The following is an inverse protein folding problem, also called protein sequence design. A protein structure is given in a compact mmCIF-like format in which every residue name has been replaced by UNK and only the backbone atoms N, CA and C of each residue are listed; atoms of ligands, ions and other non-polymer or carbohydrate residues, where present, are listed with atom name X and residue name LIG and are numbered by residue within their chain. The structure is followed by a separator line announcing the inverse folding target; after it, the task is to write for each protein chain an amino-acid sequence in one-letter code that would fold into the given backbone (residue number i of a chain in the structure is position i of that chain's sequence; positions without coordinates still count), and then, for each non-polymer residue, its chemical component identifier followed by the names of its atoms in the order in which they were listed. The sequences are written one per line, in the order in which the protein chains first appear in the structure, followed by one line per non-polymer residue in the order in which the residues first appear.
data_IF_906022752715
#
_entry.id   IF_906022752715
#
_cell.length_a   1.000
_cell.length_b   1.000
_cell.length_c   1.000
_cell.angle_alpha   90.00
_cell.angle_beta   90.00
_cell.angle_gamma   90.00
#
_symmetry.space_group_name_H-M   'P 1'
#
loop_
_entity.id
_entity.type
_entity.pdbx_description
1 polymer ?
#
# COMPACT_ATOMS: atom_id res chain seq x y z
N UNK A 1 18.39 2.82 -5.42
CA UNK A 1 18.34 1.73 -4.23
C UNK A 1 19.86 2.02 -3.45
N UNK A 2 19.21 2.53 -2.03
CA UNK A 2 20.33 3.04 -1.35
C UNK A 2 20.59 1.72 -0.63
N UNK A 3 21.65 1.94 0.01
CA UNK A 3 21.98 0.47 0.94
C UNK A 3 20.97 -0.15 2.26
N UNK A 4 20.26 1.11 2.47
CA UNK A 4 19.39 0.82 3.94
C UNK A 4 18.17 0.29 3.37
N UNK A 5 17.49 0.05 1.93
CA UNK A 5 16.28 0.03 1.64
C UNK A 5 16.13 -1.47 1.71
N UNK A 6 14.81 -2.21 1.45
CA UNK A 6 14.21 -3.27 1.46
C UNK A 6 13.28 -3.37 0.07
N UNK A 7 13.71 -4.70 -0.87
CA UNK A 7 13.22 -5.29 -1.53
C UNK A 7 11.82 -5.91 -1.32
N UNK A 8 10.62 -5.16 -1.24
CA UNK A 8 9.18 -5.87 -0.88
C UNK A 8 8.33 -5.58 -2.32
N UNK A 9 8.21 -6.09 -2.93
CA UNK A 9 6.94 -6.37 -3.74
C UNK A 9 6.26 -5.81 -3.10
N UNK A 10 5.11 -5.22 -3.49
CA UNK A 10 3.62 -5.15 -2.62
C UNK A 10 2.86 -4.64 -3.72
N UNK A 11 1.41 -5.04 -3.41
CA UNK A 11 0.38 -5.20 -4.41
C UNK A 11 -1.10 -4.43 -3.81
N UNK A 12 -1.66 -4.08 -3.87
CA UNK A 12 -3.34 -3.99 -3.45
C UNK A 12 -4.36 -4.06 -4.32
N UNK A 13 -5.06 -4.98 -3.75
CA UNK A 13 -6.64 -5.26 -4.71
C UNK A 13 -7.86 -4.21 -3.95
N UNK A 14 -8.74 -4.74 -4.86
CA UNK A 14 -10.43 -4.19 -4.64
C UNK A 14 -11.27 -4.80 -4.94
N UNK A 15 -12.17 -5.55 -4.26
CA UNK A 15 -12.90 -6.49 -4.89
C UNK A 15 -14.39 -5.71 -4.12
N UNK A 16 -15.47 -5.48 -4.93
CA UNK A 16 -16.96 -4.85 -4.74
C UNK A 16 -17.92 -6.03 -3.90
N UNK A 17 -18.71 -5.66 -3.74
CA UNK A 17 -19.48 -6.51 -2.71
C UNK A 17 -19.40 -7.86 -3.15
N UNK A 18 -20.10 -7.99 -4.58
CA UNK A 18 -20.62 -9.04 -5.20
C UNK A 18 -19.41 -9.11 -6.29
N UNK A 19 -18.17 -8.65 -6.57
CA UNK A 19 -17.35 -8.75 -7.11
C UNK A 19 -16.39 -9.83 -7.43
N UNK A 20 -15.15 -9.53 -8.23
CA UNK A 20 -13.89 -10.63 -8.48
C UNK A 20 -12.55 -9.20 -7.46
N UNK A 21 -11.47 -9.88 -7.11
CA UNK A 21 -10.31 -9.03 -6.72
C UNK A 21 -10.23 -8.25 -8.02
N UNK A 22 -9.89 -7.12 -7.84
CA UNK A 22 -9.06 -6.22 -9.31
C UNK A 22 -7.93 -5.72 -8.59
N UNK A 23 -7.01 -6.01 -8.99
CA UNK A 23 -5.37 -5.49 -9.05
C UNK A 23 -5.46 -3.88 -9.18
N UNK A 24 -5.11 -3.08 -7.76
CA UNK A 24 -5.40 -1.68 -8.15
C UNK A 24 -3.56 -1.07 -8.48
N UNK A 25 -2.34 -1.86 -7.64
CA UNK A 25 -1.38 -1.07 -7.64
C UNK A 25 -0.37 -2.33 -7.67
N UNK A 26 0.93 -2.25 -8.51
CA UNK A 26 1.78 -2.26 -8.01
C UNK A 26 3.32 -1.95 -7.57
N UNK A 27 3.94 -1.62 -6.57
CA UNK A 27 4.51 -0.99 -5.99
C UNK A 27 5.61 -1.73 -5.22
N UNK A 28 7.07 -1.20 -4.80
CA UNK A 28 7.90 -1.07 -4.06
C UNK A 28 8.35 -0.94 -2.98
N UNK A 29 8.65 -1.71 -1.51
CA UNK A 29 8.67 -0.30 -0.64
C UNK A 29 10.85 0.08 -1.05
N UNK A 30 11.29 -0.63 -2.05
CA UNK A 30 12.84 0.15 -2.25
C UNK A 30 12.34 1.81 -2.34
N UNK A 31 11.28 1.77 -3.07
CA UNK A 31 10.96 2.89 -3.71
C UNK A 31 11.09 4.34 -2.54
N UNK A 32 10.75 3.94 -1.26
CA UNK A 32 10.87 4.63 -0.08
C UNK A 32 12.45 5.62 -0.07
N UNK A 33 11.92 6.98 -0.28
CA UNK A 33 12.86 8.21 -0.18
C UNK A 33 13.91 7.93 0.91
N UNK A 34 12.86 7.99 2.59
CA UNK A 34 13.82 8.02 3.54
C UNK A 34 13.76 6.68 4.33
N UNK A 35 14.67 5.72 4.67
CA UNK A 35 15.23 4.59 5.28
C UNK A 35 14.20 4.35 6.82
N UNK A 36 13.87 3.31 7.07
CA UNK A 36 13.61 3.01 8.57
C UNK A 36 14.58 3.25 9.42
N UNK A 37 15.31 3.51 8.94
CA UNK A 37 16.70 3.71 10.21
C UNK A 37 16.69 5.40 10.21
N UNK A 38 16.90 6.25 9.30
CA UNK A 38 16.58 7.65 9.02
C UNK A 38 15.16 8.07 9.81
N UNK A 39 14.56 7.36 9.73
CA UNK A 39 12.95 7.44 10.26
C UNK A 39 12.70 7.49 11.97
N UNK A 40 13.54 6.13 12.62
CA UNK A 40 13.54 6.46 13.73
C UNK A 40 14.55 7.24 14.37
N UNK A 41 15.91 7.62 13.58
CA UNK A 41 16.83 8.25 14.27
C UNK A 41 16.18 9.58 14.17
N UNK A 42 15.45 9.82 13.53
CA UNK A 42 14.82 11.62 13.32
C UNK A 42 13.52 11.63 14.51
N UNK A 43 12.78 10.40 14.96
CA UNK A 43 11.57 10.60 15.38
C UNK A 43 12.51 10.99 16.86
N UNK A 44 13.29 9.62 16.93
CA UNK A 44 14.44 10.30 18.35
C UNK A 44 15.01 11.12 18.28
N UNK A 45 15.07 12.35 17.54
CA UNK A 45 16.44 13.16 17.78
C UNK A 45 16.21 14.38 18.61
N UNK A 46 14.92 14.67 19.52
CA UNK A 46 14.64 15.56 20.58
C UNK A 46 14.08 14.78 21.79
N UNK A 47 14.72 13.79 21.74
CA UNK A 47 14.56 12.68 23.33
C UNK A 47 13.45 11.93 23.28
N UNK A 48 12.24 11.72 22.01
CA UNK A 48 10.88 11.48 21.96
C UNK A 48 11.28 9.80 22.22
N UNK A 49 10.79 9.15 23.32
CA UNK A 49 10.72 7.95 23.84
C UNK A 49 9.93 7.29 22.90
N UNK A 50 10.78 5.65 22.80
CA UNK A 50 10.25 4.30 22.13
C UNK A 50 10.34 3.36 23.09
N UNK A 51 9.22 2.96 22.85
CA UNK A 51 8.82 1.59 23.26
C UNK A 51 8.59 0.28 22.87
N UNK A 52 9.04 -1.08 23.14
CA UNK A 52 8.36 -2.20 22.65
C UNK A 52 7.33 -2.41 22.10
N UNK A 53 7.20 -2.24 21.09
CA UNK A 53 5.33 -2.39 20.56
C UNK A 53 5.71 -1.21 19.93
N UNK A 54 5.84 -0.38 19.97
CA UNK A 54 5.50 1.11 18.76
C UNK A 54 5.41 0.60 17.50
N UNK A 55 4.62 1.47 16.87
CA UNK A 55 4.49 1.12 15.10
C UNK A 55 4.46 2.33 14.64
N UNK A 56 5.39 1.91 13.26
CA UNK A 56 6.17 3.07 13.02
C UNK A 56 5.45 2.98 11.18
N UNK A 57 4.68 3.81 10.68
CA UNK A 57 3.88 3.54 9.61
C UNK A 57 5.09 4.42 8.34
N UNK A 58 5.65 3.79 7.32
CA UNK A 58 6.36 4.15 6.38
C UNK A 58 5.91 5.52 6.19
N UNK A 59 4.33 5.42 5.64
CA UNK A 59 3.76 6.75 4.87
C UNK A 59 3.09 6.00 3.51
N UNK A 60 2.47 6.43 2.54
CA UNK A 60 2.45 5.89 1.23
C UNK A 60 3.38 5.83 0.88
N UNK A 61 3.20 4.79 0.26
CA UNK A 61 3.86 4.03 -1.10
C UNK A 61 4.00 4.38 -2.33
N UNK A 62 4.46 5.17 -3.19
CA UNK A 62 4.30 5.41 -4.30
C UNK A 62 5.47 5.20 -4.99
N UNK A 63 5.41 3.92 -5.99
CA UNK A 63 6.41 4.05 -7.60
C UNK A 63 6.67 5.64 -7.89
N UNK A 64 7.37 4.89 -9.32
CA UNK A 64 7.19 6.40 -10.21
C UNK A 64 6.70 6.03 -11.63
N UNK A 65 5.91 5.00 -11.58
CA UNK A 65 4.76 5.05 -12.49
C UNK A 65 3.04 5.19 -11.86
N UNK A 66 2.37 5.36 -12.82
CA UNK A 66 0.62 5.65 -12.21
C UNK A 66 0.17 4.35 -11.94
N UNK A 67 0.58 3.29 -12.79
CA UNK A 67 0.23 1.99 -12.08
C UNK A 67 1.01 1.72 -10.55
N UNK A 68 1.59 2.39 -9.95
CA UNK A 68 2.44 2.41 -8.47
C UNK A 68 2.05 2.74 -7.95
N UNK A 69 1.26 4.26 -7.92
CA UNK A 69 1.09 4.75 -6.46
C UNK A 69 0.09 3.82 -5.73
N UNK A 70 0.39 4.52 -4.54
CA UNK A 70 -0.08 3.83 -3.51
C UNK A 70 -1.32 4.45 -2.95
N UNK A 71 -2.09 4.97 -3.14
CA UNK A 71 -3.58 5.97 -2.87
C UNK A 71 -4.74 5.65 -4.13
N UNK A 72 -6.10 5.56 -3.79
CA UNK A 72 -6.84 5.71 -5.06
C UNK A 72 -7.14 7.21 -5.09
N UNK A 73 -6.50 8.22 -3.93
CA UNK A 73 -6.43 9.55 -4.47
C UNK A 73 -5.29 9.75 -6.14
N UNK A 74 -4.46 9.16 -5.97
CA UNK A 74 -3.48 9.44 -6.69
C UNK A 74 -3.14 8.60 -7.72
N UNK A 75 -4.06 7.10 -7.58
CA UNK A 75 -4.10 6.89 -9.11
C UNK A 75 -5.79 7.34 -10.00
N UNK A 76 -6.28 7.73 -9.40
CA UNK A 76 -7.94 8.37 -9.87
C UNK A 76 -7.09 9.77 -10.08
N UNK A 77 -6.12 10.36 -9.56
CA UNK A 77 -6.25 11.89 -9.63
C UNK A 77 -6.63 12.63 -8.90
N UNK A 78 -7.55 12.29 -7.97
CA UNK A 78 -8.06 13.37 -7.19
C UNK A 78 -10.01 13.08 -8.10
N UNK A 79 -10.12 11.72 -8.65
CA UNK A 79 -11.29 11.70 -8.85
C UNK A 79 -11.99 11.77 -10.30
N UNK A 80 -10.75 12.51 -10.71
CA UNK A 80 -10.33 12.99 -12.40
C UNK A 80 -10.30 11.76 -13.62
N UNK A 81 -9.94 10.67 -13.03
CA UNK A 81 -9.58 9.81 -13.72
C UNK A 81 -10.23 8.41 -13.16
N UNK A 82 -11.57 8.30 -13.21
CA UNK A 82 -11.64 6.99 -12.49
C UNK A 82 -10.76 5.40 -12.88
N UNK A 83 -11.03 4.75 -11.95
CA UNK A 83 -10.24 3.18 -12.19
C UNK A 83 -11.36 2.37 -13.02
N UNK A 84 -11.27 1.72 -14.09
CA UNK A 84 -12.54 0.54 -14.75
C UNK A 84 -11.71 -0.32 -13.66
N UNK A 85 -12.69 -1.41 -13.35
CA UNK A 85 -12.52 -2.45 -12.97
C UNK A 85 -13.48 -4.07 -14.03
N UNK A 86 -12.78 -5.06 -13.55
CA UNK A 86 -13.19 -6.30 -14.58
C UNK A 86 -14.36 -6.58 -14.68
N UNK A 87 -15.70 -6.04 -13.75
CA UNK A 87 -17.18 -5.62 -13.87
C UNK A 87 -17.45 -5.26 -14.67
N UNK A 88 -17.28 -4.03 -15.53
CA UNK A 88 -17.28 -2.84 -16.24
C UNK A 88 -17.98 -2.03 -14.95
N UNK A 89 -18.04 -1.98 -14.03
CA UNK A 89 -17.81 -0.83 -13.31
C UNK A 89 -16.45 -0.01 -12.94
N UNK A 90 -16.56 0.99 -11.96
CA UNK A 90 -15.70 1.85 -12.18
C UNK A 90 -15.41 2.23 -10.47
N UNK A 91 -13.94 3.01 -10.29
CA UNK A 91 -13.69 3.57 -8.90
C UNK A 91 -13.41 5.07 -8.68
N UNK A 92 -13.23 5.96 -8.08
CA UNK A 92 -12.86 7.04 -8.11
C UNK A 92 -11.99 7.11 -6.39
N UNK A 93 -12.82 6.44 -5.20
CA UNK A 93 -12.71 6.34 -3.78
C UNK A 93 -13.14 5.01 -3.96
N UNK A 94 -12.88 4.55 -2.40
CA UNK A 94 -14.10 3.30 -2.45
C UNK A 94 -15.10 3.93 -1.55
N UNK A 95 -16.05 2.71 -2.18
CA UNK A 95 -17.43 2.58 -1.42
C UNK A 95 -17.97 1.59 -0.87
N UNK A 96 -19.15 1.83 -0.09
CA UNK A 96 -19.69 0.66 1.02
C UNK A 96 -19.79 -0.66 0.40
N UNK A 97 -19.48 -1.83 1.04
CA UNK A 97 -19.22 -2.78 0.79
C UNK A 97 -18.09 -3.15 -0.23
N UNK A 98 -16.92 -2.09 -0.60
CA UNK A 98 -15.56 -2.80 -1.38
C UNK A 98 -15.14 -2.86 -0.27
N UNK A 99 -14.05 -4.34 -0.37
CA UNK A 99 -12.78 -4.82 0.23
C UNK A 99 -11.84 -4.88 -0.26
N UNK A 100 -10.96 -3.49 0.36
CA UNK A 100 -9.43 -3.41 0.38
C UNK A 100 -8.28 -4.32 0.33
N UNK A 101 -7.19 -4.92 -0.04
CA UNK A 101 -6.79 -6.20 0.23
C UNK A 101 -5.10 -5.54 -0.01
N UNK A 102 -3.89 -5.58 0.83
CA UNK A 102 -2.77 -5.29 0.51
C UNK A 102 -2.17 -6.91 0.96
N UNK A 103 -1.37 -6.67 0.05
CA UNK A 103 -0.56 -8.37 0.09
C UNK A 103 1.31 -7.82 -0.14
N UNK A 104 2.15 -8.19 0.48
CA UNK A 104 3.59 -8.18 0.44
C UNK A 104 4.35 -9.24 -0.17
N UNK A 105 5.75 -9.08 -0.58
CA UNK A 105 6.52 -10.61 -0.71
C UNK A 105 7.96 -9.97 -0.77
N UNK A 106 9.12 -10.56 -0.34
CA UNK A 106 10.53 -10.42 -0.65
C UNK A 106 10.54 -11.89 -1.61
N UNK A 107 11.33 -11.51 -2.16
CA UNK A 107 11.61 -13.11 -3.59
C UNK A 107 13.26 -12.72 -3.75
N UNK A 108 13.82 -14.14 -4.01
CA UNK A 108 14.90 -14.37 -4.18
C UNK A 108 15.19 -15.35 -5.01
N UNK A 109 15.29 -15.90 -5.75
CA UNK A 109 15.59 -17.29 -6.84
C UNK A 109 14.57 -18.26 -7.22
N UNK A 110 14.24 -19.13 -6.10
CA UNK A 110 13.20 -19.75 -5.99
C UNK A 110 12.24 -19.76 -4.35
N UNK A 111 13.01 -18.65 -3.64
CA UNK A 111 12.49 -18.54 -2.73
C UNK A 111 11.78 -17.45 -2.05
N UNK A 112 10.16 -17.36 -1.66
CA UNK A 112 9.66 -16.25 -1.46
C UNK A 112 9.29 -16.34 -0.09
N UNK A 113 9.85 -15.01 0.67
CA UNK A 113 9.00 -14.45 2.07
C UNK A 113 7.70 -13.86 2.31
N UNK A 114 6.50 -13.72 2.50
CA UNK A 114 5.31 -13.03 2.42
C UNK A 114 5.07 -12.92 3.49
N UNK A 115 4.51 -11.45 3.45
CA UNK A 115 3.65 -10.91 4.43
C UNK A 115 2.61 -11.57 5.17
N UNK A 116 1.43 -12.27 4.46
CA UNK A 116 0.16 -12.23 4.33
C UNK A 116 -0.52 -11.46 3.59
N UNK A 117 -1.86 -11.20 4.26
CA UNK A 117 -2.89 -10.54 3.85
C UNK A 117 -3.00 -9.49 4.76
N UNK A 118 -3.37 -8.19 4.74
CA UNK A 118 -4.18 -6.68 5.58
C UNK A 118 -5.26 -6.31 4.65
N UNK A 119 -6.32 -6.89 5.03
CA UNK A 119 -7.60 -6.83 4.16
C UNK A 119 -8.94 -5.91 5.45
N UNK A 120 -9.86 -5.29 4.52
CA UNK A 120 -10.53 -4.65 5.28
C UNK A 120 -11.80 -4.46 4.41
N UNK A 121 -12.92 -4.35 5.14
CA UNK A 121 -14.19 -4.15 4.19
C UNK A 121 -14.48 -3.01 5.02
N UNK A 122 -15.12 -1.85 4.03
CA UNK A 122 -16.21 -1.13 4.38
C UNK A 122 -17.12 -0.89 4.26
N UNK A 123 -17.63 -1.02 5.43
CA UNK A 123 -19.10 -0.98 6.60
C UNK A 123 -19.96 0.89 5.47
N UNK A 124 -21.16 0.89 5.51
CA UNK A 124 -21.91 2.35 5.47
C UNK A 124 -21.79 2.76 7.10
N UNK A 125 -21.95 4.01 6.95
CA UNK A 125 -21.47 5.11 7.85
C UNK A 125 -23.01 4.63 8.67
N UNK A 126 -23.09 5.02 10.22
CA UNK A 126 -24.45 4.44 11.43
C UNK A 126 -25.61 5.73 10.95
#
# INVERSE_FOLDING_TARGET
NGKHSFDIHLEAYLKPADGSDNLLTKSNFRYMYWTMSQQLTHHTSNGCPVTSGDMMGSGTISGPSPDSYGSLLELTWKGERPLALTDGTSRTFVEDGDTVTLRGYCEKDHVRIGFGECSGKILPSL
#
